data_IF_881060828133
#
_entry.id   IF_881060828133
#
_cell.length_a   1.000
_cell.length_b   1.000
_cell.length_c   1.000
_cell.angle_alpha   90.00
_cell.angle_beta   90.00
_cell.angle_gamma   90.00
#
_symmetry.space_group_name_H-M   'P 1'
#
loop_
_entity.id
_entity.type
_entity.pdbx_description
1 polymer ?
#
# COMPACT_ATOMS: atom_id res chain seq x y z
N UNK A 1 8.28 -26.23 8.01
CA UNK A 1 7.04 -25.62 7.25
C UNK A 1 6.68 -24.18 7.65
N UNK A 2 6.82 -23.14 6.92
CA UNK A 2 6.58 -21.84 7.39
C UNK A 2 5.44 -21.60 7.81
N UNK A 3 5.09 -21.23 9.17
CA UNK A 3 3.68 -20.81 9.47
C UNK A 3 3.14 -19.45 9.16
N UNK A 4 2.53 -19.30 7.86
CA UNK A 4 2.22 -17.86 7.30
C UNK A 4 0.54 -17.97 7.98
N UNK A 5 -0.13 -18.49 9.04
CA UNK A 5 -1.00 -18.05 9.22
C UNK A 5 -1.43 -17.26 9.97
N UNK A 6 -0.83 -16.22 10.67
CA UNK A 6 -0.21 -14.67 11.20
C UNK A 6 -0.31 -13.89 10.11
N UNK A 7 0.07 -14.41 9.13
CA UNK A 7 -0.40 -13.16 7.63
C UNK A 7 -1.51 -13.40 7.43
N UNK A 8 -2.35 -14.16 7.18
CA UNK A 8 -3.72 -14.12 6.96
C UNK A 8 -4.24 -13.01 8.31
N UNK A 9 -4.06 -13.43 9.40
CA UNK A 9 -4.92 -12.73 10.39
C UNK A 9 -4.69 -11.13 10.09
N UNK A 10 -2.83 -10.72 9.98
CA UNK A 10 -2.74 -9.49 10.28
C UNK A 10 -4.16 -8.88 9.04
N UNK A 11 -3.70 -9.39 7.59
CA UNK A 11 -4.16 -8.93 6.51
C UNK A 11 -5.56 -8.68 6.47
N UNK A 12 -6.37 -9.66 7.50
CA UNK A 12 -7.95 -9.81 7.76
C UNK A 12 -8.16 -8.87 8.22
N UNK A 13 -7.39 -8.37 9.76
CA UNK A 13 -7.41 -7.25 10.77
C UNK A 13 -7.20 -5.60 10.04
N UNK A 14 -6.76 -5.69 9.35
CA UNK A 14 -5.96 -4.39 8.66
C UNK A 14 -6.78 -3.97 7.70
N UNK A 15 -7.85 -5.33 7.43
CA UNK A 15 -8.30 -4.92 5.88
C UNK A 15 -9.51 -3.70 5.94
N UNK A 16 -10.18 -3.46 6.88
CA UNK A 16 -11.09 -1.97 7.12
C UNK A 16 -10.67 -0.78 7.14
N UNK A 17 -9.59 -0.98 8.09
CA UNK A 17 -8.50 0.72 7.83
C UNK A 17 -7.73 0.68 6.86
N UNK A 18 -7.58 -0.09 5.81
CA UNK A 18 -6.22 -0.07 4.82
C UNK A 18 -7.63 0.66 3.28
N UNK A 19 -8.03 -0.40 3.00
CA UNK A 19 -9.48 -0.40 2.31
C UNK A 19 -9.98 1.20 2.26
N UNK A 20 -10.38 1.33 3.50
CA UNK A 20 -10.98 2.70 4.01
C UNK A 20 -10.02 3.95 3.71
N UNK A 21 -9.16 4.33 4.08
CA UNK A 21 -8.00 4.99 4.14
C UNK A 21 -7.20 4.91 2.35
N UNK A 22 -7.46 3.71 2.06
CA UNK A 22 -7.02 4.34 0.26
C UNK A 22 -7.95 4.83 -0.42
N UNK A 23 -9.16 4.39 -0.15
CA UNK A 23 -10.87 4.75 -0.67
C UNK A 23 -10.39 6.74 -0.57
N UNK A 24 -10.36 6.85 0.80
CA UNK A 24 -9.85 8.53 0.97
C UNK A 24 -9.37 9.06 -0.05
N UNK A 25 -7.80 8.32 -0.66
CA UNK A 25 -7.02 8.91 -1.80
C UNK A 25 -7.47 9.01 -2.39
N UNK A 26 -8.00 7.50 -3.33
CA UNK A 26 -8.47 7.44 -4.82
C UNK A 26 -9.97 7.92 -4.81
N UNK A 27 -10.83 7.81 -4.03
CA UNK A 27 -12.33 7.89 -3.95
C UNK A 27 -12.99 7.19 -4.55
N UNK A 28 -12.21 6.14 -5.16
CA UNK A 28 -12.82 4.99 -6.18
C UNK A 28 -12.50 3.81 -5.24
N UNK A 29 -13.87 2.90 -5.11
CA UNK A 29 -13.92 1.73 -4.57
C UNK A 29 -13.36 0.72 -5.07
N UNK A 30 -13.13 0.66 -6.32
CA UNK A 30 -12.82 -0.37 -7.40
C UNK A 30 -11.39 -0.33 -7.12
N UNK A 31 -10.73 0.87 -7.27
CA UNK A 31 -9.28 1.00 -7.26
C UNK A 31 -8.55 1.11 -5.81
N UNK A 32 -9.52 1.50 -4.60
CA UNK A 32 -8.91 0.94 -3.35
C UNK A 32 -8.82 -0.32 -3.03
N UNK A 33 -9.80 -1.26 -3.39
CA UNK A 33 -9.56 -2.61 -3.32
C UNK A 33 -8.97 -3.27 -3.98
N UNK A 34 -8.49 -2.95 -5.00
CA UNK A 34 -7.39 -3.53 -6.33
C UNK A 34 -6.07 -3.16 -5.50
N UNK A 35 -6.05 -2.03 -5.10
CA UNK A 35 -5.07 -2.09 -4.36
C UNK A 35 -4.26 -2.76 -3.35
N UNK A 36 -4.91 -2.36 -2.57
CA UNK A 36 -5.43 -3.23 -1.01
C UNK A 36 -4.83 -4.70 -1.47
N UNK A 37 -5.61 -5.22 -2.61
CA UNK A 37 -5.56 -6.35 -3.19
C UNK A 37 -4.00 -6.72 -3.67
N UNK A 38 -3.26 -6.05 -4.16
CA UNK A 38 -2.10 -6.14 -4.59
C UNK A 38 -1.20 -6.00 -3.31
N UNK A 39 -1.69 -5.14 -2.50
CA UNK A 39 -0.75 -4.82 -1.54
C UNK A 39 -0.58 -5.97 -0.87
N UNK A 40 -1.69 -7.18 -0.52
CA UNK A 40 -1.95 -8.39 0.21
C UNK A 40 -0.51 -8.98 -0.19
N UNK A 41 -0.57 -9.26 -1.89
CA UNK A 41 0.15 -10.39 -2.65
C UNK A 41 1.60 -10.02 -2.26
N UNK A 42 1.97 -8.85 -2.15
CA UNK A 42 3.13 -8.00 -1.84
C UNK A 42 3.60 -8.76 -0.15
N UNK A 43 2.45 -8.86 0.61
CA UNK A 43 3.08 -8.99 1.64
C UNK A 43 3.39 -10.52 1.94
N UNK A 44 2.07 -11.44 0.75
CA UNK A 44 2.94 -12.64 0.96
C UNK A 44 4.07 -13.27 0.47
N UNK A 45 4.69 -12.19 -0.18
CA UNK A 45 5.84 -12.18 -0.24
C UNK A 45 6.57 -12.11 0.43
N UNK A 46 6.92 -10.67 0.75
CA UNK A 46 8.00 -9.89 1.78
C UNK A 46 7.93 -10.07 3.19
N UNK A 47 6.45 -10.42 4.01
CA UNK A 47 6.82 -10.55 5.23
C UNK A 47 6.97 -11.95 6.16
N UNK A 48 7.15 -13.18 4.62
CA UNK A 48 7.46 -14.53 5.67
C UNK A 48 9.02 -14.35 5.83
N UNK A 49 9.88 -13.78 5.16
CA UNK A 49 11.42 -13.23 4.78
C UNK A 49 11.44 -12.18 5.57
N UNK A 50 11.10 -11.21 5.93
CA UNK A 50 11.53 -9.63 6.88
C UNK A 50 10.55 -9.80 8.22
N UNK A 51 9.49 -10.58 8.35
CA UNK A 51 8.42 -10.49 9.73
C UNK A 51 7.56 -9.68 9.56
N UNK A 52 6.74 -9.63 10.26
CA UNK A 52 5.65 -8.38 10.88
C UNK A 52 6.31 -7.01 10.33
N UNK A 53 5.53 -5.97 9.67
CA UNK A 53 5.97 -4.77 10.03
C UNK A 53 5.45 -4.41 11.47
N UNK A 54 5.95 -2.70 11.62
CA UNK A 54 5.75 -2.20 12.24
C UNK A 54 4.24 -2.21 13.09
N UNK A 55 3.41 -1.93 11.47
CA UNK A 55 2.09 -1.22 11.38
C UNK A 55 1.79 -1.97 10.53
N UNK A 56 0.86 -3.34 10.14
CA UNK A 56 0.70 -4.07 9.27
C UNK A 56 -0.37 -3.27 8.35
N UNK A 57 -1.37 -2.56 8.67
CA UNK A 57 -2.01 -1.37 8.01
C UNK A 57 -1.38 -0.40 7.52
N UNK A 58 -0.71 0.11 8.20
CA UNK A 58 0.15 1.25 7.32
C UNK A 58 0.86 0.98 6.07
N UNK A 59 1.93 -0.18 6.53
CA UNK A 59 2.51 -0.60 5.76
C UNK A 59 1.40 -0.89 4.50
N UNK A 60 0.41 -1.35 4.64
CA UNK A 60 -0.26 -1.72 3.07
C UNK A 60 -0.99 -0.86 2.39
N UNK A 61 -1.21 0.15 3.00
CA UNK A 61 -1.69 1.68 2.69
C UNK A 61 -0.76 1.75 1.77
N UNK A 62 0.31 2.22 2.38
CA UNK A 62 1.67 2.50 1.26
C UNK A 62 1.83 1.94 0.43
N UNK A 63 1.94 0.56 0.53
CA UNK A 63 2.40 -0.33 -0.86
C UNK A 63 1.40 -0.19 -1.93
N UNK A 64 0.24 -0.23 -1.15
CA UNK A 64 -1.18 -0.34 -2.20
C UNK A 64 -1.11 1.14 -2.93
N UNK A 65 -1.00 2.06 -2.21
CA UNK A 65 -1.03 3.08 -2.98
C UNK A 65 0.14 3.42 -3.89
N UNK A 66 1.19 2.95 -3.07
CA UNK A 66 2.73 3.03 -4.45
C UNK A 66 2.57 2.25 -6.12
N UNK A 67 1.41 1.13 -5.65
CA UNK A 67 1.49 -0.02 -6.82
C UNK A 67 0.16 0.85 -7.45
N UNK A 68 -0.59 1.16 -7.11
CA UNK A 68 -1.67 2.13 -7.70
C UNK A 68 -1.15 3.19 -8.46
N UNK A 69 -0.61 3.75 -7.97
CA UNK A 69 0.29 5.11 -8.58
C UNK A 69 1.59 4.84 -9.58
N UNK A 70 1.83 3.77 -9.83
CA UNK A 70 2.40 3.34 -10.37
C UNK A 70 1.79 2.66 -11.76
N UNK A 71 0.72 2.04 -11.83
CA UNK A 71 -0.49 2.13 -12.82
C UNK A 71 -0.75 2.70 -13.39
N UNK A 72 -1.43 4.03 -12.50
CA UNK A 72 -1.82 5.32 -13.14
C UNK A 72 -1.07 5.80 -13.77
N UNK A 73 0.20 5.96 -13.56
CA UNK A 73 1.42 6.44 -14.32
C UNK A 73 1.69 5.72 -15.63
N UNK A 74 1.72 4.78 -15.36
CA UNK A 74 2.09 3.48 -16.50
C UNK A 74 0.66 4.06 -17.83
N UNK A 75 -0.51 3.91 -17.20
CA UNK A 75 -1.45 4.40 -17.91
C UNK A 75 -1.70 5.84 -18.70
N UNK A 76 -0.82 6.99 -17.56
CA UNK A 76 -1.24 7.85 -18.56
C UNK A 76 -0.12 7.88 -19.64
N UNK A 77 0.42 7.02 -20.29
CA UNK A 77 1.09 7.45 -21.72
C UNK A 77 0.06 7.01 -22.58
N UNK A 78 -0.81 6.82 -22.26
CA UNK A 78 -2.15 6.52 -23.29
C UNK A 78 -3.34 7.04 -22.74
N UNK A 79 -3.76 7.96 -21.65
CA UNK A 79 -4.76 8.59 -21.62
C UNK A 79 -4.09 9.98 -20.95
N UNK A 80 -5.79 10.66 -20.71
CA UNK A 80 -5.18 12.46 -19.92
C UNK A 80 -4.51 12.26 -18.87
N UNK A 81 -3.85 13.13 -18.90
CA UNK A 81 -3.10 13.63 -16.61
C UNK A 81 -4.51 13.55 -16.22
N UNK A 82 -4.28 12.79 -15.08
CA UNK A 82 -5.22 12.81 -13.61
C UNK A 82 -4.71 14.26 -13.40
N UNK A 83 -4.93 15.01 -12.78
CA UNK A 83 -5.33 16.76 -11.53
C UNK A 83 -4.05 16.39 -10.78
N UNK A 84 -2.95 16.98 -10.81
CA UNK A 84 -1.76 17.20 -10.28
C UNK A 84 -2.41 17.77 -8.87
N UNK A 85 -3.08 18.11 -8.48
CA UNK A 85 -3.72 18.15 -6.77
C UNK A 85 -4.16 16.55 -6.28
N UNK A 86 -4.37 15.92 -6.81
CA UNK A 86 -4.48 14.39 -6.35
C UNK A 86 -3.32 13.88 -6.11
N UNK A 87 -2.43 14.11 -6.81
CA UNK A 87 -0.94 13.45 -6.63
C UNK A 87 -0.28 13.81 -5.74
N UNK A 88 0.05 15.37 -5.60
CA UNK A 88 0.35 16.10 -4.47
C UNK A 88 -0.27 15.69 -2.95
N UNK A 89 -1.74 15.42 -2.88
CA UNK A 89 -2.31 14.57 -2.01
C UNK A 89 -1.74 13.99 -1.49
N UNK A 90 -1.78 12.71 -2.43
CA UNK A 90 -1.01 11.30 -2.13
C UNK A 90 0.48 11.48 -1.34
N UNK A 91 1.26 12.63 -2.05
CA UNK A 91 2.80 12.58 -1.73
C UNK A 91 2.78 12.74 -0.04
N UNK A 92 1.99 13.86 -0.16
CA UNK A 92 1.24 14.92 1.31
C UNK A 92 1.24 13.42 2.47
N UNK A 93 0.44 12.63 1.80
CA UNK A 93 0.06 11.45 3.21
C UNK A 93 0.76 10.56 3.23
N UNK A 94 1.63 10.25 1.84
CA UNK A 94 2.83 9.13 2.25
C UNK A 94 3.85 10.02 3.41
N UNK A 95 4.20 10.78 3.11
CA UNK A 95 5.22 11.77 4.35
C UNK A 95 4.24 11.53 6.12
N UNK A 96 3.22 11.16 6.06
CA UNK A 96 2.50 11.15 7.45
C UNK A 96 2.39 9.66 7.76
N UNK A 97 2.17 8.86 6.51
CA UNK A 97 2.59 7.55 6.66
C UNK A 97 4.12 6.76 7.51
N UNK A 98 5.02 7.48 6.67
CA UNK A 98 6.03 7.49 6.41
C UNK A 98 6.80 7.71 7.95
N UNK A 99 6.01 8.46 8.85
CA UNK A 99 6.65 9.02 9.77
C UNK A 99 5.96 7.89 11.06
N UNK A 100 5.05 7.18 10.36
CA UNK A 100 3.75 6.21 11.26
C UNK A 100 5.23 5.12 11.55
N UNK A 101 5.99 4.64 10.22
CA UNK A 101 6.22 4.01 10.03
C UNK A 101 7.58 3.73 10.41
N UNK A 102 8.26 2.46 10.92
CA UNK A 102 9.85 2.63 11.06
C UNK A 102 10.48 2.58 9.68
N UNK A 103 11.20 3.61 9.36
CA UNK A 103 11.37 4.56 8.13
C UNK A 103 12.44 3.23 7.31
N UNK A 104 13.37 2.38 7.83
CA UNK A 104 14.14 1.76 7.49
C UNK A 104 13.44 0.57 7.00
N UNK A 105 12.40 0.21 7.76
CA UNK A 105 11.84 -1.37 7.45
C UNK A 105 11.02 -1.22 6.28
N UNK A 106 10.06 0.06 5.88
CA UNK A 106 9.28 0.44 4.95
C UNK A 106 10.28 0.65 3.28
N UNK A 107 11.31 1.41 3.95
CA UNK A 107 12.53 1.75 2.57
C UNK A 107 12.85 0.32 2.07
N UNK A 108 13.42 -1.16 2.90
CA UNK A 108 13.20 -2.08 3.00
C UNK A 108 12.47 -3.02 1.63
N UNK A 109 11.59 -2.83 2.30
CA UNK A 109 10.13 -3.24 1.78
C UNK A 109 10.22 -2.54 0.53
N UNK A 110 9.67 -1.45 0.33
CA UNK A 110 9.88 -1.04 -1.32
C UNK A 110 11.17 -1.29 -2.18
N UNK A 111 12.51 -0.86 -1.80
CA UNK A 111 13.47 -1.47 -2.24
C UNK A 111 13.95 -3.10 -3.26
N UNK A 112 12.59 -3.85 -2.48
CA UNK A 112 12.74 -5.08 -2.87
C UNK A 112 11.32 -5.62 -3.75
N UNK A 113 10.20 -4.53 -3.95
CA UNK A 113 9.75 -4.90 -4.72
C UNK A 113 10.11 -4.25 -6.14
#
# INVERSE_FOLDING_TARGET
MTDTAWIDSALTSARPQAVGALLRYFRDLDTAEEAFQNACLRALKSWPQNGPPRDPAAWLIMVGRNVAIDDIRRNKKQQPLPEEDAISDLDDAEEQLAERLDGSHYRDDILRL
#
